data_IF_290358435821
#
_entry.id   IF_290358435821
#
_cell.length_a   1.000
_cell.length_b   1.000
_cell.length_c   1.000
_cell.angle_alpha   90.00
_cell.angle_beta   90.00
_cell.angle_gamma   90.00
#
_symmetry.space_group_name_H-M   'P 1'
#
loop_
_entity.id
_entity.type
_entity.pdbx_description
1 polymer ?
#
# COMPACT_ATOMS: atom_id res chain seq x y z
N UNK A 1 -5.99 -24.49 -5.38
CA UNK A 1 -4.76 -23.60 -5.04
C UNK A 1 -3.76 -23.82 -4.50
N UNK A 2 -2.16 -23.42 -4.61
CA UNK A 2 -1.62 -23.78 -3.81
C UNK A 2 -1.61 -23.07 -2.32
N UNK A 3 -1.36 -24.30 -1.48
CA UNK A 3 -1.65 -23.92 -0.02
C UNK A 3 -0.72 -23.06 0.59
N UNK A 4 0.68 -22.36 -0.03
CA UNK A 4 1.25 -21.29 0.50
C UNK A 4 1.72 -20.11 -0.35
N UNK A 5 0.58 -20.36 -1.95
CA UNK A 5 0.53 -19.24 -2.92
C UNK A 5 -0.51 -19.08 -2.94
N UNK A 6 -1.34 -18.22 -2.08
CA UNK A 6 -3.26 -18.23 -2.81
C UNK A 6 -3.09 -17.07 -2.12
N UNK A 7 -4.57 -16.00 -2.17
CA UNK A 7 -4.45 -15.09 -1.41
C UNK A 7 -6.25 -14.77 -1.42
N UNK A 8 -7.48 -14.87 -0.77
CA UNK A 8 -8.82 -13.75 -0.90
C UNK A 8 -7.95 -12.53 -1.44
N UNK A 9 -9.65 -12.04 -1.97
CA UNK A 9 -9.50 -10.88 -3.08
C UNK A 9 -10.96 -10.01 -1.94
N UNK A 10 -10.26 -9.21 -1.13
CA UNK A 10 -11.84 -8.60 -0.43
C UNK A 10 -12.03 -6.93 -1.06
N UNK A 11 -13.28 -6.84 -1.36
CA UNK A 11 -13.79 -5.72 -1.32
C UNK A 11 -14.67 -5.42 -0.30
N UNK A 12 -14.31 -4.08 0.94
CA UNK A 12 -14.46 -3.78 1.82
C UNK A 12 -14.86 -4.93 2.96
N UNK A 13 -13.99 -5.47 3.05
CA UNK A 13 -13.62 -6.81 4.20
C UNK A 13 -14.55 -7.97 3.54
N UNK A 14 -15.67 -7.86 2.70
CA UNK A 14 -16.11 -8.61 2.02
C UNK A 14 -15.32 -9.63 0.89
N UNK A 15 -15.24 -11.08 1.38
CA UNK A 15 -14.31 -11.97 0.33
C UNK A 15 -15.09 -12.50 -0.79
N UNK A 16 -14.27 -11.37 -1.91
CA UNK A 16 -15.22 -11.52 -3.57
C UNK A 16 -14.53 -12.52 -4.40
N UNK A 17 -13.57 -13.02 -4.14
CA UNK A 17 -13.06 -13.59 -4.86
C UNK A 17 -11.24 -14.48 -4.14
N UNK A 18 -11.01 -15.32 -4.69
CA UNK A 18 -9.67 -15.92 -4.62
C UNK A 18 -8.75 -15.91 -5.72
N UNK A 19 -7.30 -15.72 -5.39
CA UNK A 19 -6.10 -15.66 -6.35
C UNK A 19 -5.32 -16.61 -5.98
N UNK A 20 -4.35 -17.58 -6.79
CA UNK A 20 -3.14 -18.04 -6.40
C UNK A 20 -2.81 -19.20 -7.62
N UNK A 21 -1.57 -19.31 -6.59
CA UNK A 21 -0.89 -20.58 -8.10
C UNK A 21 -1.57 -21.94 -7.94
N UNK A 22 -1.59 -22.41 -9.55
CA UNK A 22 -2.27 -23.51 -9.46
C UNK A 22 -1.53 -24.56 -8.69
N UNK A 23 -2.26 -25.90 -8.15
CA UNK A 23 -1.80 -26.96 -7.21
C UNK A 23 -0.72 -27.61 -7.79
N UNK A 24 0.20 -27.96 -7.47
CA UNK A 24 1.47 -28.95 -7.59
C UNK A 24 0.87 -29.90 -8.25
N UNK A 25 0.60 -30.95 -7.88
CA UNK A 25 -0.01 -31.87 -8.18
C UNK A 25 -0.39 -31.97 -9.73
N UNK A 26 -2.03 -31.00 -9.68
CA UNK A 26 -2.86 -30.39 -10.99
C UNK A 26 -1.83 -29.86 -12.21
N UNK A 27 -0.43 -28.74 -11.38
CA UNK A 27 0.76 -28.69 -12.45
C UNK A 27 1.24 -29.68 -13.44
N UNK A 28 2.10 -30.88 -12.78
CA UNK A 28 2.47 -32.06 -12.91
C UNK A 28 1.55 -32.79 -13.80
N UNK A 29 0.15 -33.20 -13.49
CA UNK A 29 -0.78 -33.66 -14.44
C UNK A 29 -1.23 -33.08 -15.47
N UNK A 30 -1.40 -31.92 -15.65
CA UNK A 30 -1.65 -31.05 -16.83
C UNK A 30 -0.11 -31.19 -17.64
N UNK A 31 0.96 -31.48 -17.30
CA UNK A 31 2.16 -31.16 -17.70
C UNK A 31 2.62 -29.64 -18.31
N UNK A 32 2.15 -28.55 -16.75
CA UNK A 32 2.90 -27.82 -16.82
C UNK A 32 4.01 -27.39 -16.26
N UNK A 33 5.11 -26.54 -17.39
CA UNK A 33 6.46 -26.72 -16.62
C UNK A 33 6.89 -25.25 -16.03
N UNK A 34 5.73 -24.35 -16.49
CA UNK A 34 5.96 -22.80 -15.63
C UNK A 34 4.63 -22.51 -14.91
N UNK A 35 4.51 -22.14 -13.55
CA UNK A 35 3.80 -21.39 -12.70
C UNK A 35 2.64 -21.40 -13.63
N UNK A 36 1.73 -21.63 -13.14
CA UNK A 36 0.06 -21.15 -13.42
C UNK A 36 -0.38 -20.31 -12.38
N UNK A 37 -0.71 -19.02 -12.76
CA UNK A 37 -1.82 -18.04 -11.60
C UNK A 37 -2.90 -18.12 -12.11
N UNK A 38 -3.95 -18.49 -11.28
CA UNK A 38 -5.41 -18.39 -11.41
C UNK A 38 -6.36 -17.69 -10.90
N UNK A 39 -7.15 -16.98 -11.11
CA UNK A 39 -8.25 -16.23 -10.41
C UNK A 39 -9.82 -16.80 -10.41
N UNK A 40 -10.43 -16.98 -9.34
CA UNK A 40 -11.87 -16.72 -9.13
C UNK A 40 -12.83 -15.38 -8.36
N UNK A 41 -13.51 -15.11 -9.05
CA UNK A 41 -14.30 -13.45 -8.63
C UNK A 41 -15.46 -13.87 -8.80
N UNK A 42 -16.27 -13.65 -7.71
CA UNK A 42 -17.65 -13.27 -7.74
C UNK A 42 -18.33 -12.27 -8.35
N UNK A 43 -18.46 -11.67 -9.84
CA UNK A 43 -19.13 -10.75 -9.99
C UNK A 43 -19.87 -9.89 -9.74
N UNK A 44 -21.10 -10.89 -9.02
CA UNK A 44 -22.01 -10.41 -8.17
C UNK A 44 -21.98 -10.01 -6.54
N UNK A 45 -21.05 -10.00 -6.30
CA UNK A 45 -20.17 -9.81 -4.77
C UNK A 45 -19.87 -7.89 -5.38
N UNK A 46 -19.36 -7.91 -6.48
CA UNK A 46 -18.95 -6.59 -7.10
C UNK A 46 -20.19 -5.29 -7.01
N UNK A 47 -20.47 -4.76 -6.05
CA UNK A 47 -21.32 -3.87 -6.11
C UNK A 47 -20.69 -2.47 -6.66
N UNK A 48 -21.27 -2.75 -8.15
CA UNK A 48 -20.34 -1.10 -8.98
C UNK A 48 -21.27 -0.03 -8.74
N UNK A 49 -21.88 0.25 -7.50
CA UNK A 49 -22.53 1.43 -7.62
C UNK A 49 -21.52 2.37 -6.83
N UNK A 50 -20.91 2.47 -6.34
CA UNK A 50 -19.52 3.59 -6.72
C UNK A 50 -20.05 4.65 -7.60
N UNK A 51 -21.00 5.58 -7.08
CA UNK A 51 -21.49 7.05 -7.58
C UNK A 51 -20.43 7.85 -7.93
N UNK A 52 -19.71 8.03 -8.79
CA UNK A 52 -18.68 8.55 -9.45
C UNK A 52 -19.12 10.05 -9.19
N UNK A 53 -18.79 10.38 -7.76
CA UNK A 53 -18.75 11.96 -7.57
C UNK A 53 -17.77 13.03 -8.24
N UNK A 54 -18.54 14.08 -8.63
CA UNK A 54 -17.68 15.07 -9.52
C UNK A 54 -16.69 15.80 -8.35
N UNK A 55 -15.45 15.58 -8.37
CA UNK A 55 -14.62 16.48 -7.34
C UNK A 55 -14.19 17.54 -7.79
N UNK A 56 -14.12 18.79 -7.44
CA UNK A 56 -13.50 19.96 -8.63
C UNK A 56 -12.11 19.67 -8.00
N UNK A 57 -11.44 19.71 -9.26
CA UNK A 57 -10.32 20.00 -9.23
C UNK A 57 -9.65 20.93 -8.81
N UNK A 58 -8.06 20.57 -7.70
CA UNK A 58 -7.34 22.29 -7.07
C UNK A 58 -7.07 22.91 -8.24
N UNK A 59 -6.99 24.14 -8.43
CA UNK A 59 -5.80 25.21 -9.28
C UNK A 59 -4.62 25.15 -8.48
N UNK A 60 -4.79 25.05 -7.19
CA UNK A 60 -3.10 24.78 -6.55
C UNK A 60 -2.33 23.54 -7.03
N UNK A 61 -1.16 23.46 -6.78
CA UNK A 61 -0.34 22.73 -7.20
C UNK A 61 0.28 21.97 -6.51
N UNK A 62 0.22 20.71 -6.74
CA UNK A 62 0.41 19.46 -6.22
C UNK A 62 1.86 19.57 -5.11
N UNK A 63 2.06 19.20 -4.17
CA UNK A 63 3.86 18.66 -3.87
C UNK A 63 3.85 17.25 -3.41
N UNK A 64 4.86 16.73 -4.12
CA UNK A 64 4.94 15.18 -3.74
C UNK A 64 6.42 15.09 -2.70
N UNK A 65 6.09 14.50 -2.04
CA UNK A 65 7.17 13.57 -1.54
C UNK A 65 7.77 12.22 -0.97
N UNK A 66 8.57 12.16 -1.12
CA UNK A 66 9.47 10.14 -0.90
C UNK A 66 9.66 10.01 0.10
N UNK A 67 9.05 8.92 1.25
CA UNK A 67 9.54 8.24 2.37
C UNK A 67 9.76 7.19 2.03
N UNK A 68 11.40 6.77 2.75
CA UNK A 68 11.57 5.23 2.88
C UNK A 68 11.69 4.74 4.47
N UNK A 69 10.97 3.91 4.52
CA UNK A 69 10.67 3.36 5.65
C UNK A 69 11.71 1.83 5.42
N UNK A 70 12.36 2.25 7.12
CA UNK A 70 12.91 0.64 7.37
C UNK A 70 11.98 0.21 8.34
N UNK A 71 11.55 -1.09 8.19
CA UNK A 71 10.93 -1.88 8.92
C UNK A 71 11.00 -3.59 9.10
N UNK A 72 10.47 -4.28 10.72
CA UNK A 72 10.24 -5.54 10.22
C UNK A 72 9.96 -6.33 9.67
N UNK A 73 10.80 -7.52 9.03
CA UNK A 73 9.94 -8.05 7.60
C UNK A 73 8.40 -8.46 8.59
N UNK A 74 8.35 -8.99 9.59
CA UNK A 74 6.82 -9.18 9.87
C UNK A 74 5.98 -8.66 9.84
N UNK A 75 6.02 -7.17 9.44
CA UNK A 75 5.16 -5.90 9.50
C UNK A 75 4.79 -6.07 8.51
N UNK A 76 2.92 -5.97 7.81
CA UNK A 76 2.63 -5.62 6.82
C UNK A 76 2.75 -4.18 6.19
N UNK A 77 3.11 -4.45 4.98
CA UNK A 77 2.81 -2.95 3.98
C UNK A 77 1.18 -2.30 4.67
N UNK A 78 0.15 -2.91 4.58
CA UNK A 78 -1.26 -2.40 4.75
C UNK A 78 -0.65 -1.81 6.00
N UNK A 79 -0.61 -1.85 7.49
CA UNK A 79 -0.34 -1.34 8.78
C UNK A 79 0.37 -0.23 8.68
N UNK A 80 1.68 0.13 7.82
CA UNK A 80 2.17 0.88 7.45
C UNK A 80 1.39 2.55 6.66
N UNK A 81 0.41 1.74 5.42
CA UNK A 81 -0.05 2.66 4.88
C UNK A 81 -1.39 3.08 5.73
N UNK A 82 -1.86 2.45 6.53
CA UNK A 82 -2.94 2.86 7.66
C UNK A 82 -2.52 3.81 8.42
N UNK A 83 -1.43 3.83 9.22
CA UNK A 83 -0.74 4.70 10.14
C UNK A 83 -0.57 6.21 9.20
N UNK A 84 0.44 5.66 7.99
CA UNK A 84 0.04 6.93 7.15
C UNK A 84 -0.78 7.77 7.05
N UNK A 85 -2.12 7.05 6.50
CA UNK A 85 -3.17 7.56 6.32
C UNK A 85 -3.69 8.41 7.71
N UNK A 86 -3.75 7.70 8.70
CA UNK A 86 -4.47 8.41 9.99
C UNK A 86 -3.81 9.22 10.12
N UNK A 87 -2.18 9.16 10.38
CA UNK A 87 -1.54 10.45 10.70
C UNK A 87 -1.06 11.58 9.87
N UNK A 88 -1.56 11.41 8.46
CA UNK A 88 -1.10 12.27 7.75
C UNK A 88 -1.99 14.07 7.58
N UNK A 89 -3.56 13.84 8.47
CA UNK A 89 -4.34 14.33 8.43
C UNK A 89 -4.82 15.08 6.77
N UNK A 90 -5.40 16.11 6.57
CA UNK A 90 -6.47 16.26 5.53
C UNK A 90 -6.10 16.65 4.08
N UNK A 91 -4.64 16.90 3.83
CA UNK A 91 -3.60 18.05 3.19
C UNK A 91 -3.03 16.68 1.87
N UNK A 92 -3.04 15.58 2.70
CA UNK A 92 -2.52 14.32 1.98
C UNK A 92 -3.60 13.85 0.80
N UNK A 93 -3.43 13.48 -0.51
CA UNK A 93 -4.74 13.50 -1.65
C UNK A 93 -4.34 12.57 -1.96
N UNK A 94 -3.07 11.83 -1.85
CA UNK A 94 -3.19 10.72 -2.73
C UNK A 94 -1.42 9.96 -1.95
N UNK A 95 -1.87 8.36 -1.51
CA UNK A 95 -0.44 7.38 -0.90
C UNK A 95 -0.28 6.01 -1.83
N UNK A 96 1.20 6.26 -2.43
CA UNK A 96 1.25 5.43 -3.36
C UNK A 96 2.56 4.43 -2.95
N UNK A 97 2.48 3.06 -2.64
CA UNK A 97 3.54 2.07 -2.19
C UNK A 97 4.16 1.79 -3.63
N UNK A 98 5.24 2.27 -3.95
CA UNK A 98 6.12 2.35 -5.17
C UNK A 98 7.30 1.25 -5.31
N UNK A 99 7.59 1.10 -3.86
CA UNK A 99 9.32 -0.12 -4.14
C UNK A 99 8.97 -0.73 -2.56
N UNK A 100 8.73 -2.13 -2.37
CA UNK A 100 9.69 -3.01 -1.23
C UNK A 100 11.05 -3.31 -1.52
N UNK A 101 11.99 -3.36 -0.78
CA UNK A 101 12.92 -3.65 -0.89
C UNK A 101 13.49 -4.66 0.10
N UNK A 102 13.64 -6.14 0.03
CA UNK A 102 14.39 -6.96 1.17
C UNK A 102 15.76 -7.35 0.39
N UNK A 103 16.77 -6.97 0.85
CA UNK A 103 18.13 -7.22 0.61
C UNK A 103 18.64 -7.54 1.59
N UNK A 104 20.20 -8.07 1.47
CA UNK A 104 21.57 -8.18 2.47
C UNK A 104 21.74 -6.98 3.04
N UNK A 105 21.91 -5.56 2.60
CA UNK A 105 21.90 -4.25 2.92
C UNK A 105 21.06 -3.33 4.55
N UNK A 106 19.90 -4.66 4.29
CA UNK A 106 18.84 -4.37 5.62
C UNK A 106 19.35 -4.76 6.63
N UNK A 107 19.69 -4.32 7.57
CA UNK A 107 20.09 -4.36 9.14
C UNK A 107 19.10 -5.01 9.73
N UNK A 108 18.99 -6.40 10.24
CA UNK A 108 18.59 -7.30 10.75
C UNK A 108 17.10 -8.04 10.28
N UNK A 109 17.21 -8.31 9.37
CA UNK A 109 15.90 -9.05 8.49
C UNK A 109 14.82 -8.28 8.78
N UNK A 110 15.33 -6.82 8.35
CA UNK A 110 14.41 -6.16 8.15
C UNK A 110 14.22 -5.74 6.52
N UNK A 111 12.99 -4.90 6.09
CA UNK A 111 12.42 -4.81 4.85
C UNK A 111 12.46 -3.00 4.91
N UNK A 112 12.44 -2.49 2.88
CA UNK A 112 12.43 -0.61 3.13
C UNK A 112 11.53 -1.47 2.61
N UNK A 113 10.41 -0.15 2.48
CA UNK A 113 9.32 0.40 2.31
C UNK A 113 9.16 1.74 1.37
N UNK A 114 9.02 2.28 0.18
CA UNK A 114 9.26 3.72 -0.42
C UNK A 114 7.71 4.01 -0.37
N UNK A 115 7.01 4.94 -0.45
CA UNK A 115 5.83 5.65 -0.37
C UNK A 115 6.22 6.72 -0.86
N UNK A 116 5.17 6.67 -1.81
CA UNK A 116 5.11 8.54 -2.33
C UNK A 116 3.89 9.11 -1.71
N UNK A 117 3.92 10.34 -1.42
CA UNK A 117 2.64 11.26 -0.79
C UNK A 117 2.52 12.87 -1.63
N UNK A 118 1.09 12.67 -1.82
CA UNK A 118 1.30 14.00 -2.56
C UNK A 118 0.14 14.25 -1.62
N UNK A 119 0.60 15.98 -1.65
CA UNK A 119 -0.03 16.93 -0.54
C UNK A 119 -0.49 17.86 -1.62
N UNK A 120 -2.06 18.57 -1.31
CA UNK A 120 -2.68 19.58 -2.04
C UNK A 120 -3.85 20.25 -0.84
N UNK A 121 -4.23 21.46 -1.10
CA UNK A 121 -5.28 21.73 -0.35
C UNK A 121 -5.87 22.81 -1.54
N UNK A 122 -7.07 22.55 -1.12
CA UNK A 122 -8.30 22.88 -2.49
C UNK A 122 -8.53 24.50 -2.28
N UNK A 123 -7.89 25.45 -2.04
CA UNK A 123 -8.59 26.85 -1.70
C UNK A 123 -6.65 27.59 -1.83
N UNK A 124 -5.42 27.29 -1.72
CA UNK A 124 -4.33 27.75 -0.95
C UNK A 124 -3.07 26.77 -1.63
N UNK A 125 -1.82 27.32 -1.96
CA UNK A 125 -1.13 26.59 -2.20
C UNK A 125 -0.39 26.18 -0.60
N UNK A 126 0.09 24.60 -0.19
CA UNK A 126 0.53 24.37 0.81
C UNK A 126 2.22 25.02 0.97
N UNK A 127 2.63 25.52 2.10
CA UNK A 127 3.99 25.83 2.42
C UNK A 127 4.71 24.74 2.92
N UNK A 128 6.10 25.13 3.00
CA UNK A 128 7.47 23.76 2.91
C UNK A 128 7.21 23.76 4.95
N UNK A 129 6.47 24.67 5.55
CA UNK A 129 6.65 23.88 7.15
C UNK A 129 5.04 23.39 7.07
N UNK A 130 4.16 23.80 6.53
CA UNK A 130 2.99 22.78 6.65
C UNK A 130 2.73 21.07 6.18
N UNK A 131 3.94 21.47 4.99
CA UNK A 131 4.45 19.94 4.88
C UNK A 131 5.49 18.59 5.54
N UNK A 132 5.87 19.77 5.90
CA UNK A 132 7.13 18.97 6.39
C UNK A 132 6.74 18.83 8.42
N UNK A 133 5.53 19.41 8.93
CA UNK A 133 5.42 19.14 10.07
C UNK A 133 4.45 17.57 9.50
N UNK A 134 3.23 17.60 8.57
CA UNK A 134 2.54 16.57 8.21
C UNK A 134 4.22 15.01 8.20
N UNK A 135 5.33 15.38 7.69
CA UNK A 135 6.12 14.07 7.27
C UNK A 135 6.42 14.21 8.75
N UNK A 136 6.74 14.99 9.76
CA UNK A 136 7.33 14.72 11.08
C UNK A 136 6.25 13.80 11.99
N UNK A 137 4.86 14.14 11.79
CA UNK A 137 4.10 13.49 11.87
C UNK A 137 3.70 12.19 11.56
N UNK A 138 3.70 12.13 10.16
CA UNK A 138 3.59 10.59 9.89
C UNK A 138 5.04 9.94 10.57
N UNK A 139 6.24 10.11 10.37
CA UNK A 139 7.61 9.91 10.70
C UNK A 139 7.22 9.29 12.69
N UNK A 140 7.10 10.35 13.12
CA UNK A 140 6.38 10.10 14.49
C UNK A 140 5.72 8.94 15.09
N UNK A 141 4.56 8.74 14.26
CA UNK A 141 3.47 8.18 14.39
C UNK A 141 3.77 6.53 14.37
N UNK A 142 4.67 6.65 12.62
CA UNK A 142 5.42 5.14 12.08
C UNK A 142 6.35 4.31 13.20
N UNK A 143 6.86 5.48 13.95
CA UNK A 143 7.99 4.47 14.50
C UNK A 143 7.27 4.51 15.89
N UNK A 144 6.27 4.94 16.46
CA UNK A 144 6.01 4.42 17.57
C UNK A 144 5.30 3.33 17.47
N UNK A 145 3.96 3.09 16.51
CA UNK A 145 3.39 2.56 16.00
C UNK A 145 3.74 1.02 15.61
N UNK A 146 4.90 1.15 14.46
CA UNK A 146 5.28 -0.13 14.21
C UNK A 146 6.93 0.33 13.88
N UNK A 147 7.95 0.69 14.94
CA UNK A 147 9.26 0.80 15.09
C UNK A 147 9.64 0.91 13.94
N UNK A 148 9.23 1.69 13.17
CA UNK A 148 9.41 2.26 11.66
C UNK A 148 10.69 3.38 11.66
N UNK A 149 11.82 3.02 11.04
CA UNK A 149 12.60 4.25 11.17
C UNK A 149 12.59 4.90 9.25
N UNK A 150 13.24 6.03 9.59
CA UNK A 150 13.33 6.73 7.85
C UNK A 150 15.01 6.50 7.43
N UNK A 151 14.77 5.63 6.54
CA UNK A 151 16.38 5.68 5.59
C UNK A 151 16.64 6.94 4.92
N UNK A 152 17.32 7.61 5.95
CA UNK A 152 18.14 8.44 4.76
C UNK A 152 18.93 8.32 3.45
#
# INVERSE_FOLDING_TARGET
FHPGQSAQILINDDVVGVLGNLHPSLANEFGFKQSVYLFDINLGSIDAKSETQFKTLSKFPEVKRDLSFMLDQTVNASDLLDVVRSSSGKYLTDLKLFDVYQGKDVENKGKSIALGLTFQHPCRTLTDSEINSCIDTIVSESSKVLGAKIRS
#
